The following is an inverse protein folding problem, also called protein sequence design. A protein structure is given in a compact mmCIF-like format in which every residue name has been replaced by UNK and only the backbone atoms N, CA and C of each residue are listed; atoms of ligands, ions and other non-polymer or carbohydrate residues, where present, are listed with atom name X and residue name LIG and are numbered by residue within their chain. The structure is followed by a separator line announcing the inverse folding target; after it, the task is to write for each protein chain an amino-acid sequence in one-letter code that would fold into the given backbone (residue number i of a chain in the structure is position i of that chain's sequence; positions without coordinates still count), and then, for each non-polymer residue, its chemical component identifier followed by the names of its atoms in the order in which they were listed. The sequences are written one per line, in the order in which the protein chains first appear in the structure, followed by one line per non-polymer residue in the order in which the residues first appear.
data_IF_296881974134
#
_entry.id   IF_296881974134
#
_cell.length_a   1.000
_cell.length_b   1.000
_cell.length_c   1.000
_cell.angle_alpha   90.00
_cell.angle_beta   90.00
_cell.angle_gamma   90.00
#
_symmetry.space_group_name_H-M   'P 1'
#
loop_
_entity.id
_entity.type
_entity.pdbx_description
1 polymer ?
#
# COMPACT_ATOMS: atom_id res chain seq x y z
N UNK A 1 19.73 1.32 -7.11
CA UNK A 1 18.87 0.81 -8.34
C UNK A 1 17.41 0.58 -7.61
N UNK A 2 16.46 1.11 -8.50
CA UNK A 2 15.19 0.17 -8.41
C UNK A 2 15.29 -1.54 -7.78
N UNK A 3 14.77 -1.62 -7.49
CA UNK A 3 14.49 -3.10 -7.05
C UNK A 3 12.61 -3.35 -7.29
N UNK A 4 12.48 -4.53 -7.80
CA UNK A 4 11.52 -4.87 -7.54
C UNK A 4 11.10 -5.69 -6.33
N UNK A 5 9.42 -5.35 -5.87
CA UNK A 5 9.02 -6.08 -4.80
C UNK A 5 9.10 -7.69 -4.50
N UNK A 6 9.52 -8.64 -3.59
CA UNK A 6 9.91 -9.59 -3.70
C UNK A 6 9.00 -10.87 -3.84
N UNK A 7 7.51 -10.31 -4.11
CA UNK A 7 6.92 -11.01 -4.51
C UNK A 7 5.67 -10.50 -5.74
N UNK A 8 5.42 -11.01 -6.86
CA UNK A 8 4.64 -10.39 -7.54
C UNK A 8 3.08 -10.00 -6.50
N UNK A 9 3.15 -8.45 -6.37
CA UNK A 9 2.16 -7.89 -5.54
C UNK A 9 1.26 -7.56 -6.34
N UNK A 10 1.76 -7.18 -7.40
CA UNK A 10 0.46 -6.53 -8.21
C UNK A 10 -0.41 -7.52 -8.96
N UNK A 11 -0.41 -9.17 -8.90
CA UNK A 11 -0.69 -9.78 -9.67
C UNK A 11 -1.74 -10.44 -8.33
N UNK A 12 -1.41 -10.28 -7.31
CA UNK A 12 -1.99 -10.72 -6.33
C UNK A 12 -2.99 -9.81 -5.68
N UNK A 13 -2.70 -8.58 -6.04
CA UNK A 13 -3.53 -7.32 -5.55
C UNK A 13 -4.75 -7.34 -6.50
N UNK A 14 -4.13 -7.62 -8.27
CA UNK A 14 -5.51 -7.09 -8.79
C UNK A 14 -6.36 -8.16 -8.93
N UNK A 15 -5.76 -10.04 -8.68
CA UNK A 15 -6.72 -11.24 -8.29
C UNK A 15 -7.69 -10.58 -7.24
N UNK A 16 -7.07 -10.32 -5.89
CA UNK A 16 -8.20 -9.44 -4.75
C UNK A 16 -9.17 -8.63 -5.45
N UNK A 17 -9.13 -7.52 -6.00
CA UNK A 17 -9.62 -6.66 -6.69
C UNK A 17 -10.46 -7.21 -8.02
N UNK A 18 -10.06 -8.26 -8.67
CA UNK A 18 -11.14 -9.31 -9.23
C UNK A 18 -11.81 -10.13 -8.79
N UNK A 19 -11.86 -10.46 -7.26
CA UNK A 19 -12.84 -10.88 -6.61
C UNK A 19 -13.83 -10.52 -6.18
N UNK A 20 -13.42 -9.02 -5.71
CA UNK A 20 -13.89 -8.04 -5.04
C UNK A 20 -15.19 -7.60 -6.32
N UNK A 21 -14.71 -7.22 -7.37
CA UNK A 21 -15.66 -7.25 -8.80
C UNK A 21 -16.57 -8.00 -8.66
N UNK A 22 -15.98 -9.79 -9.20
CA UNK A 22 -17.06 -10.92 -9.02
C UNK A 22 -17.90 -11.52 -8.07
N UNK A 23 -17.70 -10.74 -6.81
CA UNK A 23 -18.51 -10.40 -6.18
C UNK A 23 -19.83 -9.62 -6.09
N UNK A 24 -19.40 -8.40 -6.33
CA UNK A 24 -20.42 -7.03 -6.68
C UNK A 24 -21.31 -7.43 -8.11
N UNK A 25 -20.49 -8.34 -8.99
CA UNK A 25 -21.30 -8.37 -9.98
C UNK A 25 -22.54 -9.49 -9.77
N UNK A 26 -21.97 -10.77 -9.26
CA UNK A 26 -22.72 -11.63 -8.57
C UNK A 26 -23.74 -11.27 -7.82
N UNK A 27 -23.67 -10.45 -6.95
CA UNK A 27 -25.11 -9.45 -5.77
C UNK A 27 -25.73 -8.61 -6.84
N UNK A 28 -25.39 -7.87 -7.89
CA UNK A 28 -25.85 -7.36 -9.23
C UNK A 28 -26.97 -8.24 -10.15
N UNK A 29 -26.48 -9.61 -10.40
CA UNK A 29 -27.27 -10.35 -11.17
C UNK A 29 -28.31 -11.03 -10.19
N UNK A 30 -28.13 -10.66 -8.73
CA UNK A 30 -28.89 -11.70 -8.01
C UNK A 30 -30.33 -10.97 -8.58
N UNK A 31 -30.33 -9.26 -8.33
CA UNK A 31 -31.42 -8.44 -8.30
C UNK A 31 -31.68 -8.61 -9.60
N UNK A 32 -30.59 -8.14 -10.84
CA UNK A 32 -31.23 -8.14 -11.91
C UNK A 32 -31.92 -8.97 -12.80
N UNK A 33 -31.10 -10.21 -12.54
CA UNK A 33 -31.08 -11.16 -13.89
C UNK A 33 -30.14 -11.82 -14.43
N UNK A 34 -29.24 -10.05 -14.97
CA UNK A 34 -28.06 -9.71 -15.99
C UNK A 34 -26.53 -10.24 -15.25
N UNK A 35 -26.05 -10.96 -16.00
CA UNK A 35 -24.72 -10.89 -15.78
C UNK A 35 -23.94 -9.33 -16.30
N UNK A 36 -22.19 -9.20 -16.10
CA UNK A 36 -21.77 -7.90 -16.23
C UNK A 36 -20.46 -8.38 -16.79
N UNK A 37 -19.49 -7.79 -17.55
CA UNK A 37 -18.29 -7.91 -18.13
C UNK A 37 -17.56 -7.53 -17.23
N UNK A 38 -16.20 -7.49 -16.15
CA UNK A 38 -15.22 -7.67 -15.56
C UNK A 38 -13.94 -7.09 -16.37
N UNK A 39 -13.57 -5.77 -16.42
CA UNK A 39 -12.04 -5.75 -16.86
C UNK A 39 -11.49 -5.45 -16.09
N UNK A 40 -10.34 -6.02 -16.13
CA UNK A 40 -9.07 -5.67 -15.00
C UNK A 40 -7.60 -5.72 -15.79
N UNK A 41 -6.89 -4.88 -14.97
CA UNK A 41 -5.66 -3.94 -15.48
C UNK A 41 -4.87 -4.16 -14.40
N UNK A 42 -3.61 -5.05 -14.75
CA UNK A 42 -2.32 -4.69 -13.77
C UNK A 42 -2.10 -3.57 -13.72
N UNK A 43 -1.80 -2.61 -14.38
CA UNK A 43 -1.26 -1.29 -14.51
C UNK A 43 -2.10 -0.53 -13.39
N UNK A 44 -3.50 -0.75 -13.99
CA UNK A 44 -4.65 -0.20 -13.35
C UNK A 44 -4.16 -0.13 -11.54
N UNK A 45 -4.02 -1.50 -10.93
CA UNK A 45 -4.30 -2.20 -9.78
C UNK A 45 -2.60 -1.78 -9.20
N UNK A 46 -1.87 -1.40 -10.33
CA UNK A 46 -0.19 -1.05 -9.34
C UNK A 46 -0.34 0.89 -9.27
N UNK A 47 -1.01 1.55 -10.10
CA UNK A 47 -1.82 3.05 -10.13
C UNK A 47 -2.09 2.76 -8.78
N UNK A 48 -3.62 2.42 -8.77
CA UNK A 48 -3.91 2.63 -6.93
C UNK A 48 -3.47 2.27 -6.06
N UNK A 49 -2.26 1.51 -6.07
CA UNK A 49 -1.58 0.84 -4.94
C UNK A 49 -0.93 2.10 -4.61
N UNK A 50 -0.40 2.76 -5.29
CA UNK A 50 0.34 3.80 -5.27
C UNK A 50 -0.59 4.98 -3.54
N UNK A 51 -1.71 4.84 -3.58
CA UNK A 51 -2.70 5.44 -2.56
C UNK A 51 -1.82 7.24 -2.21
N UNK A 52 -1.46 7.70 -1.34
CA UNK A 52 -1.21 8.63 -0.97
C UNK A 52 0.16 9.12 -1.74
N UNK A 53 0.52 7.97 -2.16
CA UNK A 53 2.19 8.83 -2.80
C UNK A 53 1.68 9.64 -4.17
N UNK A 54 0.55 8.99 -4.57
CA UNK A 54 -0.01 8.84 -6.28
C UNK A 54 -1.17 10.42 -5.79
N UNK A 55 -1.39 10.77 -4.65
CA UNK A 55 -2.21 11.58 -4.43
C UNK A 55 -1.03 12.77 -3.41
N UNK A 56 0.12 12.76 -3.23
CA UNK A 56 1.32 14.12 -3.23
C UNK A 56 1.40 14.54 -4.40
N UNK A 57 1.87 13.19 -5.65
CA UNK A 57 2.32 13.93 -6.61
C UNK A 57 0.94 14.58 -7.40
N UNK A 58 0.01 14.34 -7.75
CA UNK A 58 -1.35 14.88 -8.28
C UNK A 58 -1.98 16.09 -7.83
N UNK A 59 -1.57 16.38 -6.75
CA UNK A 59 -2.70 17.28 -5.66
C UNK A 59 -1.34 18.43 -5.15
N UNK A 60 0.16 18.02 -5.18
CA UNK A 60 1.33 18.96 -4.89
C UNK A 60 2.63 19.20 -5.94
N UNK A 61 2.25 18.30 -6.51
CA UNK A 61 3.53 18.02 -7.71
C UNK A 61 4.66 17.19 -6.93
N UNK A 62 3.96 16.68 -5.67
CA UNK A 62 5.71 16.53 -4.98
C UNK A 62 5.76 14.70 -5.52
N UNK A 63 7.26 14.76 -6.29
CA UNK A 63 7.57 13.39 -6.53
C UNK A 63 7.87 12.28 -5.37
N UNK A 64 7.47 11.23 -5.50
CA UNK A 64 7.96 10.08 -4.59
C UNK A 64 9.56 9.96 -4.78
N UNK A 65 10.26 9.94 -3.15
CA UNK A 65 11.42 9.28 -2.95
C UNK A 65 11.52 8.16 -2.31
N UNK A 66 12.57 7.74 -2.55
CA UNK A 66 12.81 6.11 -2.14
C UNK A 66 12.91 6.02 -0.60
N UNK A 67 11.93 5.97 0.25
CA UNK A 67 12.26 5.92 1.75
C UNK A 67 12.94 4.72 2.60
N UNK A 68 13.32 3.81 1.67
CA UNK A 68 13.90 2.27 2.38
C UNK A 68 12.58 1.91 3.25
N UNK A 69 12.87 1.27 4.39
CA UNK A 69 12.16 1.19 5.71
C UNK A 69 11.28 2.40 6.10
N UNK A 70 11.69 3.76 5.88
CA UNK A 70 11.10 4.26 6.64
C UNK A 70 9.50 4.96 6.08
N UNK A 71 8.56 5.64 6.87
CA UNK A 71 7.64 5.68 6.39
C UNK A 71 7.37 7.41 6.16
N UNK A 72 7.00 7.93 4.87
CA UNK A 72 7.21 8.99 4.27
C UNK A 72 7.09 10.41 5.21
N UNK A 73 5.70 10.38 6.12
CA UNK A 73 5.13 11.42 6.69
C UNK A 73 5.11 11.05 8.13
N UNK A 74 5.53 9.45 9.06
CA UNK A 74 5.73 9.84 10.29
C UNK A 74 6.94 9.45 10.84
N UNK A 75 7.71 10.16 11.70
CA UNK A 75 9.10 9.53 12.26
C UNK A 75 9.03 9.77 13.88
N UNK A 76 9.34 8.95 14.41
CA UNK A 76 10.17 7.59 13.45
C UNK A 76 9.31 6.31 13.39
N UNK A 77 9.10 5.98 12.18
CA UNK A 77 8.54 4.67 11.87
C UNK A 77 9.39 4.41 10.77
N UNK A 78 10.80 3.38 11.39
CA UNK A 78 11.03 2.91 10.37
C UNK A 78 12.18 1.74 11.46
N UNK A 79 12.80 0.66 9.90
CA UNK A 79 13.63 -0.45 11.07
C UNK A 79 15.32 0.66 11.30
N UNK A 80 15.40 -0.44 12.52
CA UNK A 80 16.22 -0.06 13.30
C UNK A 80 17.17 -1.23 13.63
N UNK A 81 18.55 -1.07 13.47
CA UNK A 81 19.32 -2.27 13.58
C UNK A 81 20.07 -2.18 15.39
N UNK A 82 19.33 -3.46 16.12
CA UNK A 82 19.78 -3.87 17.44
C UNK A 82 21.02 -4.44 17.84
N UNK A 83 21.66 -4.35 18.74
CA UNK A 83 23.04 -4.90 19.57
C UNK A 83 23.71 -6.03 18.78
N UNK A 84 22.67 -6.90 18.56
CA UNK A 84 22.84 -8.60 17.86
C UNK A 84 23.11 -7.98 16.39
N UNK A 85 22.36 -7.04 15.99
CA UNK A 85 22.37 -7.13 14.25
C UNK A 85 21.39 -7.41 13.64
N UNK A 86 20.50 -7.64 14.76
CA UNK A 86 19.00 -8.04 13.93
C UNK A 86 18.32 -6.65 13.83
N UNK A 87 17.71 -7.00 12.85
CA UNK A 87 16.43 -5.64 12.67
C UNK A 87 15.07 -5.45 13.55
N UNK A 88 14.77 -4.30 13.88
CA UNK A 88 13.29 -4.16 14.37
C UNK A 88 12.72 -3.01 13.63
N UNK A 89 11.51 -3.25 13.81
CA UNK A 89 10.78 -1.43 13.25
C UNK A 89 9.92 -1.00 14.57
N UNK A 90 10.58 0.24 14.42
CA UNK A 90 9.65 0.66 15.19
C UNK A 90 8.69 1.91 14.76
N UNK A 91 7.76 2.22 15.30
CA UNK A 91 6.84 2.79 15.15
C UNK A 91 6.05 3.68 16.21
N UNK A 92 6.39 5.27 16.36
CA UNK A 92 6.09 6.10 16.83
C UNK A 92 4.83 7.16 16.47
N UNK A 93 3.53 6.69 16.00
CA UNK A 93 2.82 7.60 15.38
C UNK A 93 2.30 8.72 15.41
N UNK A 94 2.99 9.21 17.04
CA UNK A 94 1.95 10.31 17.55
C UNK A 94 3.65 11.24 18.81
N UNK A 95 3.34 12.66 19.40
CA UNK A 95 4.20 12.98 20.07
C UNK A 95 4.12 12.36 21.33
N UNK A 96 2.89 11.31 22.02
CA UNK A 96 2.76 10.39 23.09
C UNK A 96 3.19 9.49 22.76
N UNK A 97 3.58 8.43 21.89
CA UNK A 97 4.12 7.13 21.92
C UNK A 97 5.74 7.87 20.94
N UNK A 98 6.03 8.96 20.93
CA UNK A 98 7.58 9.45 20.70
C UNK A 98 7.94 9.72 22.18
N UNK A 99 7.29 10.21 23.12
CA UNK A 99 7.98 10.62 24.55
C UNK A 99 8.01 9.28 24.80
N UNK A 100 7.02 8.32 24.83
CA UNK A 100 7.12 6.82 25.77
C UNK A 100 8.12 5.86 25.05
N UNK A 101 8.75 6.28 24.07
CA UNK A 101 10.40 5.48 23.28
C UNK A 101 11.06 6.42 23.56
N UNK A 102 11.05 7.17 24.10
CA UNK A 102 12.67 7.85 24.57
C UNK A 102 12.94 8.17 25.88
N UNK A 103 11.81 7.75 26.60
CA UNK A 103 11.66 7.53 27.96
C UNK A 103 12.61 6.10 28.75
#
# INVERSE_FOLDING_TARGET
EPVKVGVAVVDIATGLSSVGAITAALYQREKTGKGTKIECSLLETQLSLLSHIAANYLNAGWEAQRHGTAHASIVPYQAFICQDGERIIVGAANDQFFHELCA
#
